data_IF_370037204762
#
_entry.id   IF_370037204762
#
_cell.length_a   1.000
_cell.length_b   1.000
_cell.length_c   1.000
_cell.angle_alpha   90.00
_cell.angle_beta   90.00
_cell.angle_gamma   90.00
#
_symmetry.space_group_name_H-M   'P 1'
#
loop_
_entity.id
_entity.type
_entity.pdbx_description
1 polymer ?
#
# COMPACT_ATOMS: atom_id res chain seq x y z
N UNK A 1 0.87 -12.03 -29.60
CA UNK A 1 0.15 -10.57 -29.70
C UNK A 1 -0.87 -9.76 -29.33
N UNK A 2 -1.64 -11.09 -28.38
CA UNK A 2 -3.21 -10.03 -28.12
C UNK A 2 -3.26 -9.59 -26.81
N UNK A 3 -1.99 -9.85 -26.12
CA UNK A 3 -1.93 -9.71 -24.37
C UNK A 3 -1.38 -7.80 -24.28
N UNK A 4 -0.66 -7.12 -24.94
CA UNK A 4 -0.15 -6.05 -24.77
C UNK A 4 -1.20 -4.72 -25.19
N UNK A 5 -2.26 -5.19 -26.06
CA UNK A 5 -3.43 -4.14 -26.60
C UNK A 5 -4.53 -4.02 -25.34
N UNK A 6 -4.69 -4.53 -24.18
CA UNK A 6 -5.33 -4.55 -23.57
C UNK A 6 -4.82 -3.78 -22.01
N UNK A 7 -3.26 -3.55 -22.07
CA UNK A 7 -3.21 -2.65 -21.11
C UNK A 7 -2.19 -1.29 -21.24
N UNK A 8 -2.76 -0.42 -22.37
CA UNK A 8 -2.78 0.60 -22.84
C UNK A 8 -3.88 1.35 -22.94
N UNK A 9 -5.29 0.29 -23.16
CA UNK A 9 -6.39 0.68 -23.34
C UNK A 9 -6.80 1.12 -21.70
N UNK A 10 -6.31 0.44 -21.15
CA UNK A 10 -6.46 1.14 -19.46
C UNK A 10 -6.08 1.71 -19.15
N UNK A 11 -4.92 2.34 -19.29
CA UNK A 11 -4.10 3.77 -19.44
C UNK A 11 -5.12 4.99 -19.78
N UNK A 12 -5.73 4.58 -21.19
CA UNK A 12 -6.28 5.90 -21.52
C UNK A 12 -7.66 6.23 -21.61
N UNK A 13 -8.24 5.21 -20.33
CA UNK A 13 -9.46 5.50 -20.03
C UNK A 13 -9.24 6.40 -18.38
N UNK A 14 -8.06 6.38 -18.24
CA UNK A 14 -7.81 6.85 -16.35
C UNK A 14 -8.19 8.27 -17.26
N UNK A 15 -7.48 9.05 -17.75
CA UNK A 15 -7.54 10.29 -17.64
C UNK A 15 -8.56 11.20 -18.36
N UNK A 16 -9.99 10.79 -18.75
CA UNK A 16 -10.63 11.50 -19.05
C UNK A 16 -12.05 11.93 -17.87
N UNK A 17 -11.57 11.12 -16.41
CA UNK A 17 -12.67 11.43 -15.73
C UNK A 17 -12.45 12.83 -14.79
N UNK A 18 -11.18 13.51 -14.64
CA UNK A 18 -11.03 14.82 -13.38
C UNK A 18 -11.50 15.89 -14.86
N UNK A 19 -12.10 16.10 -15.59
CA UNK A 19 -12.88 16.66 -16.21
C UNK A 19 -14.44 17.21 -15.96
N UNK A 20 -14.87 15.72 -15.19
CA UNK A 20 -16.25 15.41 -14.82
C UNK A 20 -16.58 15.80 -13.74
N UNK A 21 -15.74 16.21 -12.51
CA UNK A 21 -15.54 15.89 -11.23
C UNK A 21 -16.18 17.68 -10.49
N UNK A 22 -15.67 18.53 -11.28
CA UNK A 22 -15.89 20.01 -11.30
C UNK A 22 -16.89 20.53 -11.64
N UNK A 23 -17.81 19.60 -12.12
CA UNK A 23 -18.90 20.17 -12.74
C UNK A 23 -20.13 20.62 -11.75
N UNK A 24 -19.95 19.09 -11.63
CA UNK A 24 -21.79 18.48 -10.74
C UNK A 24 -21.53 17.97 -9.49
N UNK A 25 -21.35 18.63 -8.58
CA UNK A 25 -21.98 18.22 -7.01
C UNK A 25 -23.61 18.17 -6.98
N UNK A 26 -23.54 17.05 -8.37
CA UNK A 26 -24.70 16.45 -7.87
C UNK A 26 -24.16 14.86 -7.83
N UNK A 27 -24.90 14.56 -6.50
CA UNK A 27 -24.95 12.88 -6.13
C UNK A 27 -24.82 12.29 -7.18
N UNK A 28 -24.04 10.91 -7.49
CA UNK A 28 -24.52 9.75 -7.99
C UNK A 28 -25.07 8.70 -7.77
N UNK A 29 -26.26 9.49 -7.52
CA UNK A 29 -27.56 8.49 -7.44
C UNK A 29 -27.46 6.79 -8.08
N UNK A 30 -26.37 6.18 -8.38
CA UNK A 30 -26.88 4.75 -8.04
C UNK A 30 -28.17 4.20 -7.55
N UNK A 31 -29.03 3.08 -8.27
CA UNK A 31 -30.42 3.50 -8.06
C UNK A 31 -30.93 2.37 -7.02
N UNK A 32 -30.35 2.97 -5.64
CA UNK A 32 -30.92 2.45 -4.35
C UNK A 32 -31.72 3.42 -3.22
N UNK A 33 -33.06 3.53 -2.98
CA UNK A 33 -33.07 4.61 -2.07
C UNK A 33 -31.96 3.84 -1.40
N UNK A 34 -31.64 5.50 -0.01
CA UNK A 34 -30.34 5.47 0.83
C UNK A 34 -32.13 5.09 1.88
N UNK A 35 -31.46 4.51 2.53
CA UNK A 35 -32.07 4.84 4.27
C UNK A 35 -31.22 6.08 4.67
N UNK A 36 -32.93 6.90 5.17
CA UNK A 36 -32.51 8.18 5.68
C UNK A 36 -32.42 8.03 7.27
N UNK A 37 -30.96 8.03 7.63
CA UNK A 37 -30.66 7.86 9.80
C UNK A 37 -31.75 8.29 10.09
N UNK A 38 -32.81 9.40 9.69
CA UNK A 38 -34.24 9.83 10.29
C UNK A 38 -35.35 8.88 10.57
N UNK A 39 -34.76 7.69 9.91
CA UNK A 39 -36.08 6.64 9.91
C UNK A 39 -35.61 5.21 11.05
N UNK A 40 -34.15 5.26 11.61
CA UNK A 40 -33.82 4.04 12.13
C UNK A 40 -33.61 4.79 13.70
N UNK A 41 -34.82 3.98 14.45
CA UNK A 41 -34.80 4.19 15.73
C UNK A 41 -34.32 2.60 16.73
N UNK A 42 -33.49 3.49 18.03
CA UNK A 42 -33.29 2.46 18.84
C UNK A 42 -34.35 1.68 19.34
N UNK A 43 -34.27 0.60 19.42
CA UNK A 43 -34.95 -0.64 20.60
C UNK A 43 -35.32 -1.97 19.93
N UNK A 44 -35.87 -2.55 20.54
CA UNK A 44 -36.34 -4.12 20.25
C UNK A 44 -37.45 -3.76 19.01
N UNK A 45 -37.31 -4.96 18.46
CA UNK A 45 -38.12 -5.21 16.96
C UNK A 45 -38.55 -6.25 16.72
N UNK A 46 -39.80 -7.04 16.52
CA UNK A 46 -40.15 -8.03 15.86
C UNK A 46 -39.49 -8.26 14.38
N UNK A 47 -39.43 -9.82 13.57
CA UNK A 47 -39.08 -9.52 12.70
C UNK A 47 -39.90 -9.11 11.28
N UNK A 48 -41.07 -9.23 11.82
CA UNK A 48 -42.47 -8.27 11.00
C UNK A 48 -42.11 -6.43 10.73
N UNK A 49 -42.01 -6.35 12.13
CA UNK A 49 -41.59 -4.75 12.11
C UNK A 49 -40.49 -4.09 11.14
N UNK A 50 -39.09 -5.28 11.58
CA UNK A 50 -37.61 -5.17 10.92
C UNK A 50 -38.30 -4.89 9.58
N UNK A 51 -38.82 -6.22 8.74
CA UNK A 51 -39.31 -6.13 7.58
C UNK A 51 -40.13 -5.09 6.77
N UNK A 52 -41.26 -4.81 7.50
CA UNK A 52 -42.14 -3.44 7.75
C UNK A 52 -41.06 -2.18 7.00
N UNK A 53 -40.34 -2.13 8.49
CA UNK A 53 -39.81 -0.51 8.32
C UNK A 53 -38.61 -0.76 7.23
N UNK A 54 -37.77 -1.72 7.01
CA UNK A 54 -36.22 -1.39 6.58
C UNK A 54 -36.52 -2.59 5.44
N UNK A 55 -37.44 -3.30 5.44
CA UNK A 55 -37.11 -3.95 3.65
C UNK A 55 -37.56 -3.16 2.69
N UNK A 56 -36.83 -4.13 1.74
CA UNK A 56 -37.38 -3.85 -0.09
C UNK A 56 -39.02 -3.93 -0.09
N UNK A 57 -39.32 -3.52 -0.88
CA UNK A 57 -40.60 -4.16 -1.74
C UNK A 57 -40.32 -5.93 -1.99
N UNK A 58 -39.55 -6.41 -2.28
CA UNK A 58 -39.12 -7.81 -2.76
C UNK A 58 -39.45 -8.78 -1.05
N UNK A 59 -38.63 -7.81 -0.10
CA UNK A 59 -38.50 -8.50 0.84
C UNK A 59 -40.00 -8.55 1.52
N UNK A 60 -40.71 -7.52 1.78
CA UNK A 60 -41.84 -7.42 2.37
C UNK A 60 -42.80 -8.25 1.47
N UNK A 61 -42.92 -8.03 0.40
CA UNK A 61 -44.14 -9.38 -0.28
C UNK A 61 -43.33 -10.92 -0.12
N UNK A 62 -42.29 -10.88 -0.25
CA UNK A 62 -41.92 -12.74 0.42
C UNK A 62 -42.31 -12.83 1.66
N UNK A 63 -41.73 -11.96 2.57
CA UNK A 63 -42.56 -11.93 3.90
C UNK A 63 -44.01 -12.13 4.41
N UNK A 64 -44.76 -11.80 3.51
CA UNK A 64 -46.36 -11.71 3.56
C UNK A 64 -46.72 -12.75 2.72
N UNK A 65 -45.87 -13.78 2.08
CA UNK A 65 -46.01 -14.75 1.23
C UNK A 65 -45.82 -16.40 2.21
N UNK A 66 -44.78 -15.88 3.01
CA UNK A 66 -43.86 -17.03 3.52
C UNK A 66 -44.33 -16.77 5.17
N UNK A 67 -44.74 -16.02 5.70
CA UNK A 67 -45.40 -15.37 6.93
C UNK A 67 -43.44 -15.89 7.94
N UNK A 68 -42.68 -15.99 7.25
CA UNK A 68 -41.24 -15.71 7.65
C UNK A 68 -40.40 -15.14 7.12
N UNK A 69 -39.33 -14.60 7.37
CA UNK A 69 -37.84 -13.94 6.84
C UNK A 69 -37.48 -14.85 6.43
N UNK A 70 -37.04 -15.31 5.00
CA UNK A 70 -36.27 -16.22 4.17
C UNK A 70 -34.89 -15.96 4.31
N UNK A 71 -33.76 -16.94 4.73
CA UNK A 71 -32.67 -16.95 4.67
C UNK A 71 -32.08 -15.58 4.35
N UNK A 72 -31.86 -15.46 2.84
CA UNK A 72 -31.58 -14.96 1.97
C UNK A 72 -31.72 -13.71 2.19
N UNK A 73 -32.77 -13.33 2.21
CA UNK A 73 -33.83 -11.78 2.68
C UNK A 73 -33.18 -11.17 3.73
N UNK A 74 -33.14 -12.20 4.64
CA UNK A 74 -32.74 -12.23 6.28
C UNK A 74 -31.43 -11.38 6.33
N UNK A 75 -30.19 -12.18 5.77
CA UNK A 75 -29.07 -11.77 5.29
C UNK A 75 -28.62 -10.42 4.82
N UNK A 76 -29.36 -10.30 3.54
CA UNK A 76 -29.35 -8.83 2.85
C UNK A 76 -30.33 -7.82 3.49
N UNK A 77 -30.90 -8.24 4.14
CA UNK A 77 -31.62 -6.92 5.19
C UNK A 77 -30.63 -6.33 6.46
N UNK A 78 -29.93 -7.22 7.11
CA UNK A 78 -29.50 -7.33 8.27
C UNK A 78 -27.75 -7.17 8.17
N UNK A 79 -27.56 -7.19 7.44
CA UNK A 79 -25.78 -6.61 6.07
C UNK A 79 -26.19 -5.47 5.70
N UNK A 80 -27.07 -4.62 5.28
CA UNK A 80 -27.86 -3.36 4.92
C UNK A 80 -27.56 -2.67 5.81
N UNK A 81 -28.52 -3.26 6.94
CA UNK A 81 -29.20 -2.43 8.55
C UNK A 81 -27.69 -2.41 9.16
N UNK A 82 -26.95 -3.43 8.90
CA UNK A 82 -25.66 -2.93 10.08
C UNK A 82 -24.23 -2.02 9.46
N UNK A 83 -24.77 -1.48 8.38
CA UNK A 83 -24.13 -0.12 7.49
C UNK A 83 -24.70 0.84 8.55
N UNK A 84 -25.71 0.85 9.26
CA UNK A 84 -26.07 2.21 9.79
C UNK A 84 -26.46 1.86 11.39
N UNK A 85 -26.29 0.80 11.83
CA UNK A 85 -26.66 0.62 13.37
C UNK A 85 -26.13 -0.48 13.81
N UNK A 86 -25.71 -0.56 14.90
CA UNK A 86 -25.79 -2.31 15.84
C UNK A 86 -27.24 -2.78 15.88
N UNK A 87 -27.03 -4.33 15.20
CA UNK A 87 -28.11 -4.81 14.85
C UNK A 87 -27.78 -6.14 15.64
N UNK A 88 -28.51 -6.62 16.77
CA UNK A 88 -28.75 -7.89 17.38
C UNK A 88 -29.51 -8.51 17.24
N UNK A 89 -29.50 -9.93 16.96
CA UNK A 89 -30.39 -11.44 16.69
C UNK A 89 -30.73 -11.51 18.06
N UNK A 90 -31.80 -11.67 18.74
CA UNK A 90 -32.30 -12.14 20.17
C UNK A 90 -32.61 -13.28 20.17
N UNK A 91 -32.73 -13.99 19.17
CA UNK A 91 -33.56 -15.05 18.71
C UNK A 91 -35.32 -14.90 18.54
N UNK A 92 -35.91 -15.90 18.88
CA UNK A 92 -37.42 -15.66 18.49
C UNK A 92 -37.84 -14.64 17.91
N UNK A 93 -37.42 -14.76 16.60
CA UNK A 93 -37.86 -13.55 15.90
C UNK A 93 -37.79 -12.18 15.77
N UNK A 94 -36.70 -11.73 17.30
CA UNK A 94 -36.74 -10.45 17.60
C UNK A 94 -35.27 -9.97 17.67
N UNK A 95 -35.36 -8.47 17.30
CA UNK A 95 -33.75 -7.77 16.98
C UNK A 95 -33.82 -6.39 17.65
N UNK A 96 -32.77 -6.20 18.22
CA UNK A 96 -32.14 -5.00 19.14
C UNK A 96 -31.11 -4.64 18.68
N UNK A 97 -31.46 -3.04 18.07
CA UNK A 97 -31.17 -2.02 17.89
C UNK A 97 -31.00 -1.06 18.88
N UNK A 98 -29.21 -1.26 19.02
CA UNK A 98 -28.22 -0.69 20.06
C UNK A 98 -27.55 0.79 20.10
N UNK A 99 -27.32 0.92 18.51
CA UNK A 99 -26.52 2.12 18.19
C UNK A 99 -27.04 2.53 16.69
N UNK A 100 -27.25 3.99 16.44
CA UNK A 100 -27.45 4.11 15.63
C UNK A 100 -26.17 5.50 15.00
N UNK A 101 -25.39 5.09 13.84
CA UNK A 101 -24.29 5.48 13.45
C UNK A 101 -24.03 6.86 12.71
N UNK A 102 -23.60 8.02 13.05
CA UNK A 102 -24.04 9.27 12.54
C UNK A 102 -23.19 9.70 10.83
N UNK A 103 -22.82 8.28 10.25
CA UNK A 103 -22.18 7.79 9.64
C UNK A 103 -22.63 6.83 8.67
N UNK A 104 -22.95 6.23 7.70
CA UNK A 104 -22.96 4.91 7.12
C UNK A 104 -21.87 4.67 6.88
N UNK A 105 -21.39 3.44 7.45
CA UNK A 105 -20.21 2.29 7.02
C UNK A 105 -20.06 1.88 5.89
N UNK A 106 -19.24 1.74 5.41
CA UNK A 106 -18.41 1.53 4.12
C UNK A 106 -19.13 0.32 3.78
N UNK A 107 -19.45 -0.17 2.43
CA UNK A 107 -20.02 -1.60 1.90
C UNK A 107 -18.98 -2.39 1.81
N UNK A 108 -17.62 -1.83 2.08
CA UNK A 108 -16.64 -2.67 1.48
C UNK A 108 -15.74 -2.90 3.14
N UNK A 109 -16.64 -2.21 4.57
CA UNK A 109 -15.88 -2.69 5.54
C UNK A 109 -15.51 -3.77 6.11
N UNK A 110 -16.13 -4.77 5.85
CA UNK A 110 -15.81 -6.51 6.06
C UNK A 110 -14.56 -6.83 5.39
N UNK A 111 -14.34 -6.00 4.51
CA UNK A 111 -13.16 -6.57 4.18
C UNK A 111 -12.02 -5.81 4.51
N UNK A 112 -12.45 -4.73 5.32
CA UNK A 112 -11.20 -3.57 5.71
C UNK A 112 -10.81 -4.33 7.30
N UNK A 113 -11.68 -4.82 7.53
CA UNK A 113 -11.86 -5.72 9.17
C UNK A 113 -11.34 -7.43 9.12
N UNK A 114 -10.71 -7.72 7.77
CA UNK A 114 -10.45 -8.66 7.95
C UNK A 114 -8.89 -9.08 7.41
N UNK A 115 -8.31 -10.63 7.64
CA UNK A 115 -6.58 -10.35 7.53
C UNK A 115 -6.07 -9.42 7.62
N UNK A 116 -4.50 -9.32 7.49
CA UNK A 116 -3.62 -8.12 7.87
C UNK A 116 -4.18 -6.52 7.20
N UNK A 117 -5.76 -6.20 6.72
CA UNK A 117 -6.09 -5.17 6.15
C UNK A 117 -6.64 -4.50 7.70
N UNK A 118 -7.14 -5.27 8.63
CA UNK A 118 -7.84 -5.01 10.21
C UNK A 118 -6.57 -4.25 11.00
N UNK A 119 -5.31 -4.18 10.54
CA UNK A 119 -4.65 -3.18 11.01
C UNK A 119 -4.10 -2.29 10.37
N UNK A 120 -3.71 -2.88 8.23
CA UNK A 120 -3.44 -1.78 7.85
C UNK A 120 -4.03 -0.63 7.55
N UNK A 121 -5.23 -0.81 7.81
CA UNK A 121 -6.31 0.07 7.02
C UNK A 121 -6.64 1.41 8.05
N UNK A 122 -6.48 1.15 9.83
CA UNK A 122 -6.57 2.08 10.27
C UNK A 122 -5.06 3.04 10.24
N UNK A 123 -4.29 1.99 10.18
CA UNK A 123 -2.69 2.60 10.19
C UNK A 123 -2.76 3.92 9.33
N UNK A 124 -2.88 3.37 7.97
CA UNK A 124 -3.01 4.17 6.83
C UNK A 124 -3.96 5.13 6.93
N UNK A 125 -4.81 5.02 7.60
CA UNK A 125 -5.97 6.37 8.09
C UNK A 125 -5.54 6.92 8.61
N UNK A 126 -5.49 6.68 9.69
CA UNK A 126 -4.68 7.05 11.46
C UNK A 126 -3.43 8.52 10.71
N UNK A 127 -2.49 7.56 9.70
CA UNK A 127 -1.60 8.16 8.78
C UNK A 127 -1.57 9.26 8.14
N UNK A 128 -2.68 9.32 7.53
CA UNK A 128 -3.51 9.89 6.33
C UNK A 128 -3.74 11.13 7.33
N UNK A 129 -4.58 11.09 8.26
CA UNK A 129 -5.27 12.00 8.88
C UNK A 129 -3.98 13.11 9.80
N UNK A 130 -2.93 12.33 10.40
CA UNK A 130 -2.05 12.87 10.89
C UNK A 130 -1.08 13.85 10.53
N UNK A 131 -0.06 12.90 9.45
CA UNK A 131 0.95 13.59 8.55
C UNK A 131 0.54 13.90 7.39
N UNK A 132 -0.28 14.80 7.01
CA UNK A 132 -0.60 15.57 6.03
C UNK A 132 -0.06 16.74 5.71
N UNK A 133 0.56 17.02 4.41
CA UNK A 133 1.16 18.47 4.39
C UNK A 133 -0.24 19.45 4.85
N UNK A 134 0.19 20.84 4.17
CA UNK A 134 -1.15 21.73 4.16
C UNK A 134 -2.29 22.12 3.13
N UNK A 135 -2.12 20.96 2.06
CA UNK A 135 -2.94 20.28 1.42
C UNK A 135 -3.25 19.78 1.67
N UNK A 136 -3.65 19.14 3.03
CA UNK A 136 -4.16 17.58 3.50
C UNK A 136 -4.12 16.44 2.82
N UNK A 137 -2.45 16.22 1.88
CA UNK A 137 -1.83 15.72 1.12
C UNK A 137 -0.90 15.18 1.49
N UNK A 138 -1.02 13.53 1.34
CA UNK A 138 0.61 13.08 1.55
C UNK A 138 0.93 12.41 0.10
N UNK A 139 2.05 12.67 -0.40
CA UNK A 139 2.40 12.15 -1.50
C UNK A 139 4.35 11.65 -1.39
N UNK A 140 4.54 10.31 -0.96
CA UNK A 140 4.83 9.28 -0.66
C UNK A 140 5.54 7.93 -1.77
N UNK A 141 6.72 7.39 -1.50
CA UNK A 141 7.08 6.26 -1.95
C UNK A 141 6.09 4.87 -1.31
N UNK A 142 6.20 3.58 -1.68
CA UNK A 142 5.42 3.11 -1.13
C UNK A 142 6.23 2.27 0.20
N UNK A 143 7.82 2.08 0.15
CA UNK A 143 8.39 2.00 0.89
C UNK A 143 8.28 2.78 2.15
N UNK A 144 8.47 4.08 1.66
CA UNK A 144 7.67 5.35 2.96
C UNK A 144 7.13 4.92 3.72
N UNK A 145 5.98 4.57 2.61
CA UNK A 145 4.38 3.99 3.12
C UNK A 145 4.70 3.50 4.52
N UNK A 146 5.25 2.48 3.67
CA UNK A 146 5.73 0.74 5.00
C UNK A 146 6.39 1.19 6.27
N UNK A 147 6.74 2.52 5.97
CA UNK A 147 7.95 2.96 7.69
C UNK A 147 7.43 3.71 8.48
N UNK A 148 6.46 4.89 7.41
CA UNK A 148 5.63 5.40 8.76
C UNK A 148 4.19 4.68 9.35
N UNK A 149 3.78 3.53 8.69
CA UNK A 149 3.13 3.13 9.45
C UNK A 149 3.39 1.99 9.99
N UNK A 150 4.78 1.87 10.34
CA UNK A 150 5.46 0.59 10.80
C UNK A 150 5.31 -0.30 10.54
N UNK A 151 4.87 -0.95 9.29
CA UNK A 151 4.71 -2.38 8.75
C UNK A 151 6.39 -2.85 8.83
N UNK A 152 7.09 -1.81 8.23
CA UNK A 152 8.66 -2.78 8.28
C UNK A 152 9.51 -1.51 9.65
N UNK A 153 10.85 -1.84 9.70
CA UNK A 153 11.45 -1.11 10.74
C UNK A 153 12.49 -0.02 10.15
N UNK A 154 13.46 0.79 11.14
CA UNK A 154 14.17 1.69 10.16
C UNK A 154 15.70 0.51 9.75
N UNK A 155 15.73 -0.58 9.85
CA UNK A 155 16.65 -1.16 9.32
C UNK A 155 16.44 -1.95 8.20
N UNK A 156 14.99 -1.84 7.76
CA UNK A 156 14.49 -2.66 6.29
C UNK A 156 15.65 -1.83 5.30
N UNK A 157 15.82 -1.20 5.22
CA UNK A 157 16.74 -0.49 3.96
C UNK A 157 18.08 -0.38 4.05
N UNK A 158 18.44 -0.11 5.35
CA UNK A 158 20.09 -0.31 5.56
C UNK A 158 20.35 -1.94 4.89
N UNK A 159 19.58 -2.67 5.55
CA UNK A 159 19.66 -3.80 5.08
C UNK A 159 19.70 -3.76 3.68
N UNK A 160 18.51 -3.78 3.24
CA UNK A 160 18.54 -3.66 1.68
C UNK A 160 19.64 -3.58 0.91
N UNK A 161 20.52 -2.26 1.74
CA UNK A 161 21.45 -1.47 0.72
C UNK A 161 23.08 -2.15 1.27
N UNK A 162 22.67 -3.21 2.08
CA UNK A 162 23.93 -3.94 2.21
C UNK A 162 24.22 -5.59 2.64
N UNK A 163 23.71 -5.75 1.37
CA UNK A 163 23.25 -7.44 1.79
C UNK A 163 24.37 -8.14 1.70
N UNK A 164 25.93 -8.07 1.37
CA UNK A 164 27.08 -8.41 1.35
C UNK A 164 27.62 -8.81 3.54
N UNK A 165 27.16 -7.75 3.51
CA UNK A 165 27.48 -7.59 5.28
C UNK A 165 26.46 -8.03 5.82
N UNK A 166 24.74 -8.22 5.30
CA UNK A 166 23.79 -8.96 6.28
C UNK A 166 24.10 -10.60 6.14
N UNK A 167 24.52 -10.82 4.55
CA UNK A 167 24.81 -12.29 4.26
C UNK A 167 25.57 -13.19 5.39
N UNK A 168 26.85 -12.01 5.79
CA UNK A 168 28.07 -12.02 6.46
C UNK A 168 27.52 -12.61 8.22
N UNK A 169 26.44 -11.56 8.24
CA UNK A 169 26.23 -11.48 9.92
C UNK A 169 25.16 -12.55 9.94
N UNK A 170 23.93 -12.82 9.23
CA UNK A 170 22.84 -13.68 9.01
C UNK A 170 23.29 -14.94 8.84
N UNK A 171 24.08 -15.47 8.40
CA UNK A 171 24.69 -16.74 7.24
C UNK A 171 23.41 -17.22 6.41
N UNK A 172 22.91 -15.82 5.76
CA UNK A 172 21.53 -16.06 5.29
C UNK A 172 22.92 -15.92 3.23
N UNK A 173 22.44 -16.46 2.28
CA UNK A 173 22.67 -16.46 1.37
C UNK A 173 22.52 -14.78 0.74
N UNK A 174 22.92 -14.42 -0.01
CA UNK A 174 22.70 -13.24 -1.35
C UNK A 174 21.62 -13.39 -1.67
N UNK A 175 21.19 -15.04 -2.17
CA UNK A 175 19.84 -15.08 -3.26
C UNK A 175 18.90 -15.15 -2.58
N UNK A 176 18.88 -15.34 -1.05
CA UNK A 176 18.17 -15.64 0.17
C UNK A 176 17.35 -14.42 0.37
N UNK A 177 18.41 -13.53 0.73
CA UNK A 177 18.18 -12.03 0.98
C UNK A 177 17.35 -11.12 0.14
N UNK A 178 18.16 -11.91 -1.43
CA UNK A 178 17.49 -10.54 -2.46
C UNK A 178 16.02 -11.54 -3.05
N UNK A 179 15.76 -12.47 -2.70
CA UNK A 179 14.54 -13.24 -2.56
C UNK A 179 13.56 -13.00 -1.75
N UNK A 180 14.16 -12.75 -0.23
CA UNK A 180 13.33 -11.98 0.60
C UNK A 180 12.89 -10.50 0.59
N UNK A 181 13.31 -9.98 0.02
CA UNK A 181 13.61 -8.50 -0.16
C UNK A 181 12.01 -8.38 -1.44
N UNK A 182 12.68 -8.89 -2.33
CA UNK A 182 11.70 -9.42 -3.52
C UNK A 182 9.92 -9.36 -3.25
N UNK A 183 10.01 -10.59 -2.26
CA UNK A 183 8.57 -10.85 -1.87
C UNK A 183 7.93 -9.91 -0.72
N UNK A 184 9.06 -9.28 0.28
CA UNK A 184 8.28 -8.50 0.77
C UNK A 184 8.28 -6.98 0.42
N UNK A 185 8.54 -6.63 -0.28
CA UNK A 185 8.43 -5.39 -1.24
C UNK A 185 6.99 -5.91 -2.05
N UNK A 186 6.98 -7.03 -2.77
CA UNK A 186 6.03 -7.25 -3.68
C UNK A 186 4.75 -7.47 -2.69
N UNK A 187 4.43 -8.01 -1.22
CA UNK A 187 3.74 -7.77 -0.19
C UNK A 187 2.91 -7.04 0.33
N UNK A 188 4.13 -6.14 0.39
CA UNK A 188 4.07 -4.41 1.20
C UNK A 188 3.35 -3.42 -0.03
N UNK A 189 3.60 -4.09 -1.28
CA UNK A 189 3.16 -2.41 -2.26
C UNK A 189 1.79 -3.01 -2.66
N UNK A 190 1.29 -4.66 -2.51
CA UNK A 190 0.38 -5.16 -2.57
C UNK A 190 -0.42 -5.38 -1.54
N UNK A 191 -0.26 -4.67 -0.37
CA UNK A 191 -1.16 -4.49 0.83
C UNK A 191 -1.88 -3.31 1.11
N UNK A 192 -0.84 -2.26 0.69
CA UNK A 192 -0.84 -0.79 1.03
C UNK A 192 -1.77 -0.21 -0.24
N UNK A 193 -1.61 -0.71 -1.60
CA UNK A 193 -1.96 -0.17 -2.66
C UNK A 193 -3.77 -0.77 -2.44
N UNK A 194 -4.09 -2.32 -2.12
CA UNK A 194 -5.32 -2.74 -1.82
C UNK A 194 -5.82 -1.85 -0.85
N UNK A 195 -5.15 -1.61 0.62
CA UNK A 195 -5.97 -1.22 1.95
C UNK A 195 -6.23 0.46 1.32
N UNK A 196 -5.44 1.38 -0.09
CA UNK A 196 -5.78 2.48 -0.43
C UNK A 196 -6.69 2.12 -1.31
N UNK A 197 -6.93 1.58 -2.10
CA UNK A 197 -8.26 0.86 -2.45
C UNK A 197 -9.49 1.11 -1.85
N UNK A 198 -9.36 0.09 -0.92
CA UNK A 198 -10.27 -0.23 -0.15
C UNK A 198 -10.98 1.11 0.90
N UNK A 199 -10.34 1.99 0.66
CA UNK A 199 -10.36 3.75 1.47
C UNK A 199 -10.85 4.26 0.52
N UNK A 200 -10.77 4.15 -0.47
CA UNK A 200 -11.05 4.90 -1.80
C UNK A 200 -12.65 4.58 -2.65
N UNK A 201 -12.57 2.82 -2.39
CA UNK A 201 -14.02 2.53 -2.51
C UNK A 201 -15.29 2.79 -1.39
N UNK A 202 -14.97 3.18 -0.07
CA UNK A 202 -15.43 3.68 1.10
C UNK A 202 -15.74 5.63 0.97
N UNK A 203 -15.23 5.64 -0.20
CA UNK A 203 -15.37 7.43 -0.06
C UNK A 203 -15.24 8.18 0.89
N UNK A 204 -13.49 7.63 1.66
CA UNK A 204 -13.05 7.75 2.62
C UNK A 204 -11.67 8.98 1.63
N UNK A 205 -10.83 8.35 0.76
CA UNK A 205 -9.93 9.08 0.59
C UNK A 205 -10.26 9.24 -1.03
N UNK A 206 -8.97 10.07 -1.66
CA UNK A 206 -8.85 9.94 -3.40
C UNK A 206 -7.30 9.84 -2.93
N UNK A 207 -7.06 8.66 -3.92
CA UNK A 207 -5.41 8.41 -4.57
C UNK A 207 -5.07 8.48 -5.62
N UNK A 208 -3.98 8.26 -6.25
CA UNK A 208 -3.66 7.71 -7.60
C UNK A 208 -1.93 7.69 -7.39
N UNK A 209 -1.37 6.73 -8.49
CA UNK A 209 -0.03 6.60 -8.47
C UNK A 209 0.52 7.78 -9.29
N UNK A 210 1.44 8.49 -8.92
CA UNK A 210 2.43 9.97 -9.47
C UNK A 210 3.79 9.31 -9.76
N UNK A 211 4.19 9.57 -10.99
CA UNK A 211 5.69 9.12 -11.71
C UNK A 211 6.37 10.25 -11.16
N UNK A 212 7.53 10.41 -10.47
CA UNK A 212 8.40 11.45 -10.31
C UNK A 212 10.02 10.83 -11.01
N UNK A 213 10.23 11.98 -11.47
CA UNK A 213 12.10 12.07 -12.11
C UNK A 213 12.53 13.19 -11.08
N UNK A 214 13.62 12.01 -10.84
CA UNK A 214 14.63 12.97 -9.89
C UNK A 214 15.70 13.54 -10.75
N UNK A 215 16.14 14.95 -10.55
CA UNK A 215 17.80 15.36 -11.64
C UNK A 215 18.60 15.84 -10.69
N UNK A 216 19.49 15.87 -11.67
CA UNK A 216 20.91 16.09 -10.70
C UNK A 216 21.18 17.51 -11.14
N UNK A 217 20.68 18.59 -10.24
CA UNK A 217 21.09 19.91 -10.69
C UNK A 217 22.52 20.47 -10.26
N UNK A 218 23.30 20.77 -10.91
CA UNK A 218 24.49 21.39 -10.48
C UNK A 218 24.29 22.80 -9.94
N UNK A 219 24.23 23.46 -8.45
CA UNK A 219 24.65 24.85 -7.75
C UNK A 219 25.50 25.79 -9.02
N UNK A 220 26.32 24.88 -10.01
CA UNK A 220 27.08 25.63 -10.00
C UNK A 220 28.32 26.44 -9.45
N UNK A 221 28.12 26.44 -8.32
CA UNK A 221 29.27 26.68 -7.43
C UNK A 221 30.27 25.69 -6.87
N UNK A 222 31.56 25.83 -7.12
CA UNK A 222 32.45 24.99 -6.60
C UNK A 222 32.80 25.36 -5.41
N UNK A 223 32.78 23.85 -4.81
CA UNK A 223 33.63 24.47 -3.14
C UNK A 223 34.88 23.83 -2.88
N UNK A 224 35.78 24.29 -2.87
CA UNK A 224 37.28 23.77 -2.35
C UNK A 224 37.06 22.99 -0.95
N UNK A 225 37.39 21.86 -0.84
CA UNK A 225 37.84 21.03 0.29
C UNK A 225 38.33 21.19 1.36
N UNK A 226 39.20 21.23 2.47
CA UNK A 226 40.55 21.26 3.96
C UNK A 226 41.38 20.90 2.82
N UNK A 227 41.30 19.67 1.38
CA UNK A 227 42.59 19.18 1.08
C UNK A 227 42.72 19.74 -0.65
N UNK A 228 42.00 20.93 -0.56
CA UNK A 228 42.21 21.68 -2.10
C UNK A 228 41.30 20.60 -3.25
N UNK A 229 40.34 19.65 -3.30
CA UNK A 229 39.84 19.11 -4.19
C UNK A 229 38.54 20.39 -4.52
N UNK A 230 37.98 19.96 -5.67
CA UNK A 230 37.47 21.22 -6.06
C UNK A 230 35.84 19.93 -5.82
N UNK A 231 34.89 20.45 -5.28
CA UNK A 231 33.80 19.84 -5.19
C UNK A 231 32.60 20.75 -6.03
N UNK A 232 31.86 19.81 -6.63
CA UNK A 232 30.59 20.64 -7.52
C UNK A 232 29.47 20.55 -6.78
N UNK A 233 29.15 21.23 -5.86
CA UNK A 233 27.54 21.05 -5.37
C UNK A 233 26.64 20.66 -5.83
N UNK A 234 26.00 19.02 -5.89
CA UNK A 234 25.02 18.32 -6.83
C UNK A 234 23.80 18.60 -5.87
N UNK A 235 22.46 19.86 -6.00
CA UNK A 235 21.78 18.94 -5.44
C UNK A 235 20.87 18.32 -6.47
N UNK A 236 19.81 17.96 -5.53
CA UNK A 236 19.34 16.27 -6.28
C UNK A 236 17.42 17.20 -6.20
N UNK A 237 16.81 17.79 -6.95
CA UNK A 237 15.53 17.79 -6.93
C UNK A 237 14.22 16.78 -8.08
N UNK A 238 13.30 17.05 -7.28
CA UNK A 238 12.61 15.34 -7.76
C UNK A 238 10.57 16.19 -8.00
N UNK A 239 10.76 16.14 -8.88
CA UNK A 239 9.18 17.06 -9.88
C UNK A 239 8.01 15.52 -10.17
N UNK A 240 7.12 15.90 -10.70
CA UNK A 240 6.50 15.17 -11.19
C UNK A 240 6.74 15.20 -12.74
N UNK A 241 6.79 13.94 -12.86
CA UNK A 241 7.09 13.41 -14.55
C UNK A 241 6.04 14.27 -15.05
N UNK A 242 6.26 14.37 -16.27
CA UNK A 242 5.70 14.98 -17.34
C UNK A 242 5.57 14.09 -18.55
N UNK A 243 4.78 13.97 -19.38
CA UNK A 243 4.17 13.12 -20.51
C UNK A 243 5.59 12.86 -21.22
N UNK A 244 6.17 14.11 -22.15
CA UNK A 244 7.48 13.54 -22.24
C UNK A 244 8.57 13.07 -21.62
N UNK A 245 8.63 13.62 -20.39
CA UNK A 245 9.89 12.41 -19.36
C UNK A 245 8.81 10.66 -19.42
N UNK A 246 7.89 10.36 -19.08
CA UNK A 246 7.52 9.42 -19.26
C UNK A 246 7.90 8.27 -20.49
N UNK A 247 7.59 9.30 -21.55
CA UNK A 247 7.90 8.74 -22.81
C UNK A 247 9.21 8.19 -23.28
N UNK A 248 10.29 9.37 -22.97
CA UNK A 248 11.70 8.81 -22.69
C UNK A 248 12.04 7.97 -21.70
N UNK A 249 11.45 7.63 -20.46
CA UNK A 249 11.84 6.74 -19.71
C UNK A 249 11.44 5.12 -20.59
N UNK A 250 10.20 5.29 -20.60
CA UNK A 250 9.63 4.17 -21.55
C UNK A 250 10.46 3.90 -22.89
N UNK A 251 11.26 4.65 -23.06
CA UNK A 251 11.81 4.62 -24.43
C UNK A 251 13.63 4.09 -23.85
N UNK A 252 14.13 4.48 -22.70
CA UNK A 252 15.08 3.83 -21.85
C UNK A 252 14.97 2.52 -21.32
N UNK A 253 13.72 2.25 -20.81
CA UNK A 253 12.88 0.86 -20.26
C UNK A 253 13.35 -0.49 -21.52
N UNK A 254 12.99 0.37 -22.49
CA UNK A 254 12.89 -0.84 -23.90
C UNK A 254 14.13 -1.00 -24.37
N UNK A 255 15.20 -0.14 -23.97
CA UNK A 255 16.99 0.19 -24.44
C UNK A 255 17.65 -1.20 -23.75
N UNK A 256 17.34 -0.92 -22.27
CA UNK A 256 17.63 -1.73 -21.12
C UNK A 256 17.22 -3.36 -21.22
N UNK A 257 15.75 -3.09 -21.38
CA UNK A 257 15.70 -4.21 -21.62
C UNK A 257 16.14 -5.32 -23.00
N UNK A 258 16.43 -4.97 -23.43
CA UNK A 258 16.79 -5.51 -24.82
C UNK A 258 18.54 -6.26 -24.82
N UNK A 259 18.90 -5.24 -24.05
CA UNK A 259 20.49 -5.33 -23.74
C UNK A 259 20.09 -6.35 -23.08
N UNK A 260 19.78 -6.53 -21.48
CA UNK A 260 19.53 -7.23 -20.57
C UNK A 260 18.86 -9.01 -20.88
N UNK A 261 17.85 -8.67 -22.28
CA UNK A 261 17.72 -9.94 -23.15
C UNK A 261 18.89 -10.56 -23.46
N UNK A 262 19.32 -9.48 -24.22
CA UNK A 262 20.80 -10.40 -25.08
C UNK A 262 22.05 -11.23 -24.08
N UNK A 263 21.77 -10.66 -22.76
CA UNK A 263 23.05 -11.42 -22.18
C UNK A 263 22.10 -12.47 -21.42
N UNK A 264 20.69 -12.35 -21.22
CA UNK A 264 20.08 -13.68 -20.42
C UNK A 264 19.35 -14.32 -21.42
N UNK A 265 19.83 -14.99 -22.35
CA UNK A 265 19.78 -15.54 -23.76
C UNK A 265 18.03 -15.80 -23.59
N UNK A 266 17.65 -14.43 -24.15
CA UNK A 266 16.24 -14.47 -24.10
C UNK A 266 15.25 -14.62 -23.17
N UNK A 267 15.95 -15.01 -21.92
CA UNK A 267 14.22 -15.16 -20.71
C UNK A 267 14.31 -13.73 -20.14
N UNK A 268 12.99 -13.25 -20.85
CA UNK A 268 12.19 -12.25 -20.12
C UNK A 268 12.12 -11.92 -18.87
N UNK A 269 11.72 -13.65 -18.12
CA UNK A 269 11.79 -13.29 -16.56
C UNK A 269 12.77 -12.26 -16.22
N UNK A 270 14.27 -12.54 -15.86
CA UNK A 270 14.75 -11.94 -15.31
C UNK A 270 15.83 -10.71 -16.08
N UNK A 271 15.30 -10.21 -17.41
CA UNK A 271 15.97 -9.19 -17.95
C UNK A 271 15.86 -7.90 -16.83
N UNK A 272 14.87 -7.23 -16.15
CA UNK A 272 14.75 -6.12 -15.83
C UNK A 272 15.43 -6.23 -14.27
N UNK A 273 15.54 -7.71 -14.07
CA UNK A 273 16.21 -7.98 -12.81
C UNK A 273 17.75 -7.94 -12.82
N UNK A 274 18.18 -8.04 -14.12
CA UNK A 274 19.78 -8.11 -14.57
C UNK A 274 21.01 -6.43 -14.06
N UNK A 275 21.78 -6.87 -13.53
CA UNK A 275 22.96 -6.00 -13.53
C UNK A 275 22.87 -5.19 -14.38
N UNK A 276 22.73 -5.61 -15.90
CA UNK A 276 22.99 -4.77 -17.55
C UNK A 276 21.91 -4.24 -17.06
N UNK A 277 20.65 -4.73 -17.03
CA UNK A 277 19.85 -3.78 -17.25
C UNK A 277 19.35 -2.29 -16.18
N UNK A 278 19.89 -2.24 -15.33
CA UNK A 278 19.92 -1.30 -14.20
C UNK A 278 21.45 -0.02 -15.04
N UNK A 279 22.39 -0.67 -15.09
CA UNK A 279 23.18 -0.24 -15.99
C UNK A 279 22.68 0.72 -17.25
N UNK A 280 22.58 -0.08 -17.97
CA UNK A 280 21.87 0.42 -18.93
C UNK A 280 20.85 1.47 -18.90
N UNK A 281 19.83 1.26 -18.12
CA UNK A 281 18.80 2.28 -17.72
C UNK A 281 19.10 3.49 -17.08
N UNK A 282 20.16 3.49 -16.19
CA UNK A 282 20.88 5.07 -15.51
C UNK A 282 21.70 5.14 -16.90
N UNK A 283 22.29 5.04 -17.80
CA UNK A 283 23.21 5.53 -18.53
C UNK A 283 22.40 6.33 -19.27
N UNK A 284 21.25 5.61 -20.23
CA UNK A 284 20.29 5.98 -20.83
C UNK A 284 19.65 7.34 -20.63
N UNK A 285 18.96 7.58 -18.99
CA UNK A 285 18.29 8.25 -18.24
C UNK A 285 19.47 9.67 -18.08
N UNK A 286 20.51 9.13 -17.43
CA UNK A 286 21.55 10.10 -17.71
C UNK A 286 21.77 11.15 -18.74
N UNK A 287 21.91 10.20 -20.27
CA UNK A 287 21.87 11.11 -20.88
C UNK A 287 20.89 12.80 -21.07
N UNK A 288 19.70 12.53 -20.39
CA UNK A 288 18.95 13.69 -19.92
C UNK A 288 19.26 14.47 -18.21
N UNK A 289 20.23 13.96 -17.58
CA UNK A 289 20.57 14.33 -15.90
C UNK A 289 19.54 13.72 -15.51
N UNK A 290 18.85 12.78 -15.68
CA UNK A 290 17.74 12.18 -15.04
C UNK A 290 18.50 10.88 -14.22
N UNK A 291 18.46 11.77 -12.57
CA UNK A 291 18.72 10.11 -12.08
C UNK A 291 18.40 8.93 -11.96
N UNK A 292 17.40 9.56 -11.44
CA UNK A 292 15.78 8.21 -11.53
C UNK A 292 14.79 8.63 -12.07
N UNK A 293 13.61 7.77 -11.93
CA UNK A 293 12.09 7.65 -12.15
C UNK A 293 12.21 6.81 -11.38
N UNK A 294 10.89 7.39 -10.62
CA UNK A 294 9.84 6.23 -9.54
C UNK A 294 8.56 6.75 -9.13
N UNK A 295 7.70 5.42 -8.43
CA UNK A 295 6.44 5.91 -8.09
C UNK A 295 6.36 6.41 -6.95
N UNK A 296 5.30 7.21 -6.83
CA UNK A 296 4.84 7.54 -5.35
C UNK A 296 3.29 7.58 -5.35
N UNK A 297 3.31 7.42 -4.19
CA UNK A 297 1.48 7.36 -3.83
C UNK A 297 0.90 8.72 -3.53
N UNK A 298 0.25 9.75 -4.43
CA UNK A 298 -0.37 10.75 -3.55
C UNK A 298 -1.46 10.18 -3.02
N UNK A 299 -1.86 10.37 -1.73
CA UNK A 299 -3.61 10.21 -1.33
C UNK A 299 -3.59 11.27 -0.23
N UNK A 300 -5.06 11.67 0.08
CA UNK A 300 -5.76 12.75 0.45
C UNK A 300 -6.90 12.72 1.41
N UNK A 301 -7.81 12.82 2.38
CA UNK A 301 -8.96 12.20 2.65
C UNK A 301 -9.97 13.57 2.07
N UNK A 302 -11.01 12.46 1.96
CA UNK A 302 -12.16 13.58 1.74
C UNK A 302 -12.70 14.13 2.73
N UNK A 303 -12.92 13.55 4.09
CA UNK A 303 -13.94 13.90 4.93
C UNK A 303 -13.34 13.41 5.98
N UNK A 304 -12.78 14.62 7.42
CA UNK A 304 -12.22 14.10 8.54
C UNK A 304 -13.18 13.47 9.21
N UNK A 305 -14.32 14.10 9.91
CA UNK A 305 -15.64 13.55 10.55
C UNK A 305 -16.01 12.29 9.94
N UNK A 306 -15.84 11.64 8.86
CA UNK A 306 -16.17 10.43 8.38
C UNK A 306 -14.94 9.39 8.75
N UNK A 307 -13.60 9.64 8.25
CA UNK A 307 -12.67 8.94 8.73
C UNK A 307 -12.80 8.67 10.01
N UNK A 308 -12.52 9.75 11.29
CA UNK A 308 -12.53 9.63 12.33
C UNK A 308 -13.81 8.89 12.79
N UNK A 309 -14.97 8.74 12.09
CA UNK A 309 -16.06 7.74 12.92
C UNK A 309 -15.68 6.51 12.25
N UNK A 310 -15.27 6.15 11.10
CA UNK A 310 -14.88 5.15 10.71
C UNK A 310 -13.46 4.39 11.70
N UNK A 311 -12.73 5.28 11.45
CA UNK A 311 -11.60 4.67 12.74
C UNK A 311 -12.25 4.10 14.16
N UNK A 312 -12.99 5.32 14.33
CA UNK A 312 -13.75 5.03 15.41
C UNK A 312 -14.26 3.07 15.64
N UNK A 313 -15.15 2.94 14.52
CA UNK A 313 -15.32 1.22 14.55
C UNK A 313 -14.56 -0.10 14.26
N UNK A 314 -12.96 0.54 14.31
CA UNK A 314 -12.20 -0.29 14.09
C UNK A 314 -11.90 -1.18 15.91
N UNK A 315 -12.58 0.25 16.97
CA UNK A 315 -12.34 -0.28 17.93
C UNK A 315 -11.51 0.41 18.77
N UNK A 316 -11.09 0.33 19.90
CA UNK A 316 -10.14 1.21 20.57
C UNK A 316 -8.63 0.69 20.56
N UNK A 317 -8.29 0.59 19.64
CA UNK A 317 -6.81 0.45 19.41
C UNK A 317 -5.59 1.50 19.42
N UNK A 318 -4.65 0.59 20.50
CA UNK A 318 -3.82 1.38 20.87
C UNK A 318 -2.30 0.90 19.42
N UNK A 319 -2.21 2.32 19.06
CA UNK A 319 -1.57 1.87 17.50
C UNK A 319 -0.11 1.09 18.11
N UNK A 320 0.21 0.70 19.16
CA UNK A 320 1.62 0.21 19.60
C UNK A 320 1.14 -1.04 19.39
N UNK A 321 0.02 -1.40 19.83
CA UNK A 321 -0.54 -3.34 19.59
C UNK A 321 -0.70 -3.13 18.38
N UNK A 322 -1.45 -2.86 17.70
CA UNK A 322 -1.37 -3.19 16.12
C UNK A 322 -0.22 -3.17 15.37
N UNK A 323 0.24 -2.09 15.39
CA UNK A 323 1.70 -2.38 15.31
C UNK A 323 2.22 -3.97 15.34
N UNK A 324 2.35 -4.49 16.87
CA UNK A 324 3.03 -5.52 17.15
C UNK A 324 2.21 -6.96 16.80
N UNK A 325 0.63 -7.27 16.55
CA UNK A 325 -0.12 -8.01 15.79
C UNK A 325 0.10 -7.90 14.34
N UNK A 326 0.23 -6.89 13.56
CA UNK A 326 0.46 -6.59 12.42
C UNK A 326 1.89 -7.42 12.30
N UNK A 327 3.21 -7.16 12.27
CA UNK A 327 4.37 -7.35 12.60
C UNK A 327 4.24 -9.15 12.65
N UNK A 328 3.82 -9.56 13.73
CA UNK A 328 3.73 -10.82 13.90
C UNK A 328 2.72 -11.48 12.31
N UNK A 329 1.70 -11.20 12.68
CA UNK A 329 0.92 -12.10 11.55
C UNK A 329 1.72 -11.96 9.86
N UNK A 330 2.44 -10.48 10.21
CA UNK A 330 3.16 -10.24 8.27
C UNK A 330 4.18 -11.19 8.57
N UNK A 331 4.91 -10.92 9.61
CA UNK A 331 6.19 -12.44 9.46
C UNK A 331 6.28 -13.69 9.60
N UNK A 332 4.68 -14.11 10.18
CA UNK A 332 4.19 -16.07 10.34
C UNK A 332 4.17 -15.99 8.60
N UNK A 333 3.17 -14.81 7.96
CA UNK A 333 3.21 -15.01 6.32
C UNK A 333 4.33 -15.25 5.62
N UNK A 334 5.44 -14.41 5.61
CA UNK A 334 6.37 -14.48 4.89
C UNK A 334 7.36 -15.90 4.99
N UNK A 335 7.31 -16.40 6.40
CA UNK A 335 7.72 -17.37 6.67
C UNK A 335 7.62 -18.33 6.12
N UNK A 336 5.72 -18.86 5.96
CA UNK A 336 5.14 -19.75 5.70
C UNK A 336 4.97 -19.53 4.16
N UNK A 337 5.16 -18.73 3.38
CA UNK A 337 5.25 -18.51 2.48
C UNK A 337 6.38 -18.92 1.60
N UNK A 338 7.73 -18.74 2.23
CA UNK A 338 9.00 -19.09 2.32
C UNK A 338 8.67 -20.77 1.97
N UNK A 339 8.64 -21.21 2.80
CA UNK A 339 8.50 -22.65 3.15
C UNK A 339 7.22 -23.39 1.96
N UNK A 340 6.17 -23.01 1.77
CA UNK A 340 5.60 -23.07 0.42
C UNK A 340 6.27 -23.16 -1.01
N UNK A 341 7.60 -22.13 -0.58
CA UNK A 341 8.30 -21.92 -2.39
C UNK A 341 9.19 -23.01 -1.88
N UNK A 342 9.47 -23.44 -0.97
CA UNK A 342 10.86 -24.33 -0.80
C UNK A 342 10.25 -25.93 -1.43
N UNK A 343 8.76 -26.48 -0.81
CA UNK A 343 8.64 -27.31 -1.42
C UNK A 343 7.98 -27.31 -2.58
N UNK A 344 7.84 -26.76 -2.95
CA UNK A 344 7.27 -26.55 -4.47
C UNK A 344 8.27 -27.03 -5.53
N UNK A 345 9.39 -26.15 -4.72
CA UNK A 345 10.87 -26.41 -5.94
C UNK A 345 12.10 -26.60 -5.34
N UNK A 346 12.17 -27.79 -4.20
CA UNK A 346 13.60 -27.63 -3.24
C UNK A 346 14.65 -27.29 -3.97
N UNK A 347 14.95 -27.96 -5.42
CA UNK A 347 16.19 -28.06 -6.15
C UNK A 347 16.71 -26.67 -6.41
N UNK A 348 15.60 -26.02 -6.54
CA UNK A 348 16.62 -24.14 -6.57
C UNK A 348 17.18 -23.58 -5.10
N UNK A 349 16.86 -24.02 -3.74
CA UNK A 349 17.24 -24.14 -3.08
C UNK A 349 18.39 -24.87 -2.51
N UNK A 350 19.13 -25.19 -3.16
CA UNK A 350 20.78 -26.47 -3.04
C UNK A 350 21.75 -26.10 -2.13
N UNK A 351 21.64 -24.43 -1.68
CA UNK A 351 22.40 -24.18 -0.51
C UNK A 351 22.11 -24.24 0.69
N UNK A 352 20.51 -24.79 0.65
CA UNK A 352 20.02 -25.26 1.96
C UNK A 352 19.77 -26.91 2.27
N UNK A 353 20.10 -27.77 3.15
CA UNK A 353 20.23 -29.19 3.29
C UNK A 353 18.43 -29.10 3.61
N UNK A 354 18.10 -28.62 4.69
CA UNK A 354 16.73 -28.62 4.62
C UNK A 354 15.84 -27.35 4.39
N UNK A 355 14.37 -27.60 4.52
CA UNK A 355 13.40 -26.63 4.54
C UNK A 355 13.68 -25.32 5.45
N UNK A 356 13.81 -25.91 6.68
CA UNK A 356 13.67 -25.46 8.19
C UNK A 356 15.37 -24.49 7.98
N UNK A 357 16.33 -24.87 7.50
CA UNK A 357 17.52 -23.88 7.40
C UNK A 357 16.80 -22.73 6.75
N UNK A 358 16.34 -22.80 5.13
CA UNK A 358 15.99 -21.85 4.26
C UNK A 358 14.60 -20.83 5.20
N UNK A 359 13.71 -21.19 5.74
CA UNK A 359 12.56 -20.51 6.84
C UNK A 359 13.39 -20.24 7.73
N UNK A 360 14.67 -20.28 7.97
CA UNK A 360 15.38 -19.99 9.24
C UNK A 360 15.76 -18.47 8.76
N UNK A 361 16.36 -18.54 7.99
CA UNK A 361 16.74 -17.32 7.09
C UNK A 361 15.54 -15.98 7.06
N UNK A 362 14.72 -16.43 6.52
CA UNK A 362 13.50 -15.39 6.64
C UNK A 362 13.00 -15.25 7.51
N UNK A 363 13.22 -16.12 8.54
CA UNK A 363 12.66 -15.43 10.45
C UNK A 363 13.81 -14.28 10.35
N UNK A 364 14.83 -14.65 10.41
CA UNK A 364 16.02 -13.74 11.03
C UNK A 364 16.07 -12.85 10.22
N UNK A 365 15.75 -12.47 9.08
CA UNK A 365 15.96 -11.26 8.10
C UNK A 365 14.14 -10.38 8.99
N UNK A 366 13.29 -11.19 8.98
CA UNK A 366 11.92 -10.77 9.32
C UNK A 366 12.21 -9.51 11.19
N UNK A 367 12.97 -10.80 11.44
CA UNK A 367 13.35 -10.05 13.02
C UNK A 367 14.47 -8.74 12.90
N UNK A 368 15.15 -8.64 11.95
CA UNK A 368 15.89 -7.49 11.90
C UNK A 368 14.96 -6.67 11.00
N UNK A 369 14.41 -6.70 10.24
CA UNK A 369 13.71 -5.73 9.16
C UNK A 369 12.38 -5.14 9.69
N UNK A 370 11.59 -5.90 10.38
CA UNK A 370 10.57 -5.85 10.45
C UNK A 370 9.83 -5.50 11.81
N UNK A 371 10.44 -6.46 12.93
CA UNK A 371 10.28 -6.64 14.21
C UNK A 371 10.40 -4.54 14.94
N UNK A 372 9.55 -4.28 15.35
CA UNK A 372 9.46 -2.96 15.66
C UNK A 372 10.37 -2.90 17.10
N UNK A 373 11.09 -3.71 17.63
CA UNK A 373 11.40 -3.82 19.03
C UNK A 373 13.18 -4.37 18.82
N UNK A 374 13.50 -3.86 17.39
CA UNK A 374 14.85 -4.42 16.65
C UNK A 374 15.60 -3.32 17.25
N UNK A 375 16.62 -3.34 17.71
CA UNK A 375 17.62 -2.14 17.91
C UNK A 375 18.20 -1.84 16.19
N UNK A 376 18.39 -0.39 16.47
CA UNK A 376 19.00 0.53 14.94
C UNK A 376 20.51 0.09 14.57
N UNK A 377 20.26 -1.31 13.82
CA UNK A 377 21.92 -1.59 13.25
C UNK A 377 22.88 -0.49 12.76
N UNK A 378 22.68 0.54 12.38
CA UNK A 378 23.33 1.75 12.01
C UNK A 378 24.33 2.15 12.06
N UNK A 379 24.71 1.71 13.64
CA UNK A 379 26.22 1.80 13.96
C UNK A 379 27.07 0.90 13.77
N UNK A 380 26.77 -0.15 13.34
CA UNK A 380 27.52 -1.38 13.04
C UNK A 380 27.75 -1.52 11.64
N UNK A 381 26.91 -0.83 10.50
CA UNK A 381 26.84 -0.67 9.36
C UNK A 381 27.53 0.26 8.85
N UNK A 382 27.24 1.42 9.22
CA UNK A 382 28.17 2.69 8.68
C UNK A 382 29.67 2.98 8.99
N UNK A 383 30.10 2.20 9.29
CA UNK A 383 31.82 1.99 9.51
C UNK A 383 32.20 1.79 8.28
N UNK A 384 31.72 1.45 7.44
CA UNK A 384 32.32 1.25 5.62
C UNK A 384 31.46 2.07 4.67
N UNK A 385 30.73 2.68 5.30
CA UNK A 385 29.76 3.77 4.35
C UNK A 385 29.73 5.17 3.96
N UNK A 386 30.65 5.79 4.33
CA UNK A 386 30.95 7.16 5.06
C UNK A 386 32.11 7.46 3.72
N UNK A 387 32.40 6.85 2.92
CA UNK A 387 32.72 7.92 1.83
C UNK A 387 32.17 8.23 0.64
N UNK A 388 30.80 8.22 0.67
CA UNK A 388 30.28 8.75 -0.44
C UNK A 388 28.94 9.54 0.69
N UNK A 389 29.48 10.48 0.79
CA UNK A 389 28.66 11.96 1.02
C UNK A 389 27.14 12.69 0.19
N UNK A 390 26.19 11.45 0.48
CA UNK A 390 25.12 11.96 -0.23
C UNK A 390 23.83 12.60 1.10
N UNK A 391 24.45 13.62 1.21
CA UNK A 391 23.42 14.38 2.22
C UNK A 391 22.40 14.84 1.26
N UNK A 392 21.18 13.90 1.50
CA UNK A 392 19.98 14.71 0.92
C UNK A 392 19.23 15.94 1.69
N UNK A 393 19.78 16.71 1.49
CA UNK A 393 18.80 17.94 2.14
C UNK A 393 17.55 17.99 1.30
N UNK A 394 15.91 17.66 1.57
CA UNK A 394 15.13 18.31 0.87
C UNK A 394 14.82 19.54 1.41
N UNK A 395 15.30 20.71 0.59
CA UNK A 395 14.77 21.97 0.72
C UNK A 395 13.15 22.17 0.28
N UNK A 396 12.67 22.81 0.88
CA UNK A 396 11.36 22.91 0.74
C UNK A 396 11.91 24.64 -0.53
N UNK A 397 10.85 24.26 -1.78
CA UNK A 397 10.79 25.51 -2.61
C UNK A 397 9.89 26.56 -2.02
N UNK A 398 10.59 27.33 -1.81
CA UNK A 398 10.29 28.96 -1.85
C UNK A 398 9.47 29.11 -2.45
N UNK A 399 7.99 29.32 -2.22
CA UNK A 399 7.29 30.30 -3.23
C UNK A 399 7.57 31.74 -3.52
N UNK A 400 8.41 31.83 -4.89
CA UNK A 400 8.02 33.36 -5.30
C UNK A 400 6.55 33.57 -5.96
#
# INVERSE_FOLDING_TARGET
>A
MKGCENREKRLFYKENWHFYFAKNNKTLILGGKFMEKSTIKKGKLTEKKLVELYGSEAQKKSYKENGRFVSNYKKTLLTKMSRYCTIKDLGDRTYKITNVYDYPLPSNFNKMTKSLYQYIVPLLLTNLINGHDENNKIDITVGKWAREINMVNKNYNLVKYNKEDTSKETQCSLDTINEFYDKADDMIEWYITNALDYLKSAGLIIWREVYRVSEEISSGESVIDEHGNIHVDISIESHQASEDEMNYYSHCVSIADKAARIENAGERYYSKKSKLFGEVLKRELYKKKIKCVFKTYEAYYVNLDKCNFVLDQFGNFQTDNLIGEFNEEFTKMLIENAGKRFDKNPNKYISYSEKDDYTLCFQNLCEITIDKNTEYLGHRIREKTIDDDYTLKITPSKKG
#
